data_IF_117495311299
#
_entry.id   IF_117495311299
#
_cell.length_a   1.000
_cell.length_b   1.000
_cell.length_c   1.000
_cell.angle_alpha   90.00
_cell.angle_beta   90.00
_cell.angle_gamma   90.00
#
_symmetry.space_group_name_H-M   'P 1'
#
loop_
_entity.id
_entity.type
_entity.pdbx_description
1 polymer ?
#
# COMPACT_ATOMS: atom_id res chain seq x y z
N UNK A 1 23.67 1.03 -37.40
CA UNK A 1 24.20 2.20 -37.19
C UNK A 1 22.94 3.71 -37.44
N UNK A 2 22.61 4.59 -36.44
CA UNK A 2 22.71 4.89 -34.75
C UNK A 2 21.78 5.37 -34.71
N UNK A 3 22.22 4.52 -33.23
CA UNK A 3 21.68 4.89 -32.08
C UNK A 3 20.30 6.15 -31.81
N UNK A 4 19.41 5.04 -30.88
CA UNK A 4 18.82 6.02 -30.08
C UNK A 4 18.11 4.58 -29.31
N UNK A 5 18.65 4.98 -27.74
CA UNK A 5 18.87 4.24 -26.10
C UNK A 5 18.20 5.06 -25.45
N UNK A 6 17.64 4.29 -24.54
CA UNK A 6 17.55 4.14 -23.24
C UNK A 6 16.54 5.44 -23.18
N UNK A 7 15.09 5.49 -22.84
CA UNK A 7 14.24 5.80 -21.20
C UNK A 7 13.60 4.82 -20.62
N UNK A 8 14.53 4.02 -19.73
CA UNK A 8 13.62 3.23 -18.65
C UNK A 8 13.07 4.00 -17.82
N UNK A 9 12.02 4.53 -17.82
CA UNK A 9 11.36 5.29 -16.58
C UNK A 9 10.23 4.18 -15.67
N UNK A 10 10.89 3.99 -14.25
CA UNK A 10 10.52 3.34 -13.23
C UNK A 10 8.81 4.06 -13.24
N UNK A 11 8.06 2.95 -13.58
CA UNK A 11 6.99 2.63 -12.99
C UNK A 11 7.14 2.00 -12.07
N UNK A 12 6.31 2.29 -10.26
CA UNK A 12 6.80 2.09 -9.07
C UNK A 12 5.62 1.22 -8.87
N UNK A 13 5.42 0.29 -8.37
CA UNK A 13 3.88 -0.54 -7.86
C UNK A 13 3.86 -0.78 -6.61
N UNK A 14 2.65 -0.66 -6.73
CA UNK A 14 1.49 -0.12 -5.21
C UNK A 14 1.00 -1.80 -4.45
N UNK A 15 1.54 -1.63 -3.66
CA UNK A 15 1.87 -2.68 -2.78
C UNK A 15 0.89 -3.15 -1.27
N UNK A 16 -0.40 -3.35 -1.00
CA UNK A 16 -0.38 -3.75 0.14
C UNK A 16 0.30 -5.16 0.36
N UNK A 17 0.77 -5.03 1.88
CA UNK A 17 1.24 -6.00 2.45
C UNK A 17 0.60 -6.12 3.66
N UNK A 18 -0.44 -7.06 3.51
CA UNK A 18 -0.70 -7.17 4.92
C UNK A 18 0.28 -7.86 5.91
N UNK A 19 0.79 -7.93 7.11
CA UNK A 19 2.15 -7.96 7.65
C UNK A 19 2.35 -9.47 7.68
N UNK A 20 3.37 -9.56 7.23
CA UNK A 20 4.37 -10.80 7.72
C UNK A 20 4.80 -10.33 8.44
N UNK A 21 4.02 -10.93 10.10
CA UNK A 21 4.58 -9.98 11.24
C UNK A 21 5.96 -11.61 11.04
N UNK A 22 7.14 -11.13 10.86
CA UNK A 22 8.11 -12.66 11.63
C UNK A 22 8.73 -12.18 12.95
N UNK A 23 7.40 -12.25 13.93
CA UNK A 23 7.58 -12.18 14.83
C UNK A 23 7.51 -12.88 15.50
N UNK A 24 8.70 -13.44 16.96
CA UNK A 24 9.56 -14.04 17.22
C UNK A 24 8.43 -15.25 17.96
N UNK A 25 8.56 -16.55 18.06
CA UNK A 25 7.86 -17.65 18.32
C UNK A 25 6.87 -16.89 19.63
N UNK A 26 5.44 -17.15 19.46
CA UNK A 26 4.76 -16.89 20.63
C UNK A 26 5.12 -17.89 21.40
N UNK A 27 4.98 -17.75 22.97
CA UNK A 27 4.81 -18.29 24.11
C UNK A 27 4.18 -19.83 23.55
N UNK A 28 5.09 -20.99 23.13
CA UNK A 28 4.48 -22.27 23.11
C UNK A 28 2.60 -22.60 22.68
N UNK A 29 2.01 -21.54 22.60
CA UNK A 29 0.22 -21.87 22.45
C UNK A 29 -0.15 -21.08 21.55
N UNK A 30 0.03 -20.91 20.56
CA UNK A 30 -0.87 -20.30 19.38
C UNK A 30 -1.20 -21.96 18.60
N UNK A 31 -2.38 -22.62 19.08
CA UNK A 31 -2.76 -23.80 18.80
C UNK A 31 -3.30 -23.37 17.21
N UNK A 32 -3.05 -24.86 16.38
CA UNK A 32 -3.69 -24.83 15.33
C UNK A 32 -5.41 -24.24 15.61
N UNK A 33 -5.31 -23.73 14.29
CA UNK A 33 -6.94 -22.91 14.14
C UNK A 33 -7.02 -21.91 13.16
N UNK A 34 -7.95 -21.55 13.58
CA UNK A 34 -8.60 -20.44 12.47
C UNK A 34 -8.14 -19.04 13.19
N UNK A 35 -7.66 -17.99 12.83
CA UNK A 35 -7.59 -16.67 13.05
C UNK A 35 -8.63 -15.56 12.45
N UNK A 36 -9.49 -14.35 12.89
CA UNK A 36 -9.65 -13.74 11.49
C UNK A 36 -9.26 -12.07 11.95
N UNK A 37 -9.54 -11.46 11.38
CA UNK A 37 -8.25 -9.82 11.42
C UNK A 37 -9.75 -9.04 10.56
N UNK A 38 -9.51 -7.91 11.09
CA UNK A 38 -10.50 -7.10 10.90
C UNK A 38 -10.20 -5.79 10.50
N UNK A 39 -9.46 -4.54 9.99
CA UNK A 39 -8.79 -3.55 9.79
C UNK A 39 -9.89 -2.73 8.44
N UNK A 40 -9.90 -0.69 9.80
CA UNK A 40 -10.12 0.12 8.93
C UNK A 40 -9.59 1.22 9.10
N UNK A 41 -9.13 2.16 8.19
CA UNK A 41 -9.25 3.04 8.44
C UNK A 41 -9.62 4.68 7.88
N UNK A 42 -8.41 5.47 7.53
CA UNK A 42 -8.82 6.43 6.71
C UNK A 42 -7.44 8.06 6.46
N UNK A 43 -7.34 8.42 5.40
CA UNK A 43 -5.95 9.20 5.39
C UNK A 43 -6.79 10.18 4.60
N UNK A 44 -6.23 11.73 4.81
CA UNK A 44 -7.00 13.01 4.40
C UNK A 44 -5.41 13.24 3.55
N UNK A 45 -5.45 14.14 2.85
CA UNK A 45 -4.52 15.20 2.48
C UNK A 45 -4.92 16.09 1.91
N UNK A 46 -5.21 17.28 2.94
CA UNK A 46 -5.76 18.68 2.53
C UNK A 46 -5.04 19.32 0.65
N UNK A 47 -5.51 20.63 0.83
CA UNK A 47 -5.32 20.98 -0.23
C UNK A 47 -3.78 21.30 -0.55
N UNK A 48 -3.67 21.03 -1.68
CA UNK A 48 -2.18 21.16 -2.04
C UNK A 48 -1.91 21.70 -4.04
N UNK A 49 -1.28 22.71 -4.05
CA UNK A 49 -1.33 23.56 -5.51
C UNK A 49 -0.70 22.21 -6.08
N UNK A 50 -1.12 22.60 -7.81
CA UNK A 50 -0.26 21.30 -8.51
C UNK A 50 0.13 22.68 -9.78
N UNK A 51 1.35 22.02 -10.27
CA UNK A 51 2.45 23.47 -10.45
C UNK A 51 2.07 23.30 -12.03
N UNK A 52 2.52 25.10 -12.51
CA UNK A 52 1.82 25.60 -13.49
C UNK A 52 0.55 25.56 -13.85
N UNK A 53 -0.35 25.59 -13.37
CA UNK A 53 -1.50 25.58 -13.58
C UNK A 53 -2.50 26.43 -12.55
N UNK A 54 -2.37 26.95 -11.78
CA UNK A 54 -3.35 27.63 -10.86
C UNK A 54 -4.56 27.33 -10.41
N UNK A 55 -3.52 25.47 -9.96
CA UNK A 55 -5.34 24.53 -9.33
C UNK A 55 -4.77 23.84 -8.52
N UNK A 56 -5.56 23.62 -7.86
CA UNK A 56 -5.17 22.99 -6.40
C UNK A 56 -6.09 21.56 -6.26
N UNK A 57 -5.59 20.41 -5.55
CA UNK A 57 -6.63 19.44 -5.23
C UNK A 57 -6.19 18.91 -3.98
N UNK A 58 -7.11 17.73 -3.13
CA UNK A 58 -7.13 17.48 -2.23
C UNK A 58 -7.75 15.70 -2.77
N UNK A 59 -8.00 15.02 -1.38
CA UNK A 59 -8.40 13.66 -1.19
C UNK A 59 -8.60 13.47 -0.13
N UNK A 60 -9.91 12.57 0.42
CA UNK A 60 -10.22 11.62 1.57
C UNK A 60 -9.95 10.40 0.80
N UNK A 61 -9.64 9.32 1.78
CA UNK A 61 -9.53 8.43 1.28
C UNK A 61 -10.23 7.49 2.94
N UNK A 62 -10.85 6.06 2.86
CA UNK A 62 -11.37 5.28 3.40
C UNK A 62 -11.28 3.60 3.08
N UNK A 63 -10.79 2.76 4.15
CA UNK A 63 -10.95 1.75 3.33
C UNK A 63 -11.11 0.58 4.85
N UNK A 64 -11.33 -0.70 3.91
CA UNK A 64 -11.93 -1.68 5.20
C UNK A 64 -11.37 -3.04 4.61
N UNK A 65 -10.70 -4.13 5.42
CA UNK A 65 -10.64 -5.62 5.14
C UNK A 65 -10.73 -6.24 6.47
N UNK A 66 -11.29 -7.26 6.15
CA UNK A 66 -11.15 -8.32 6.42
C UNK A 66 -10.43 -10.09 6.16
N UNK A 67 -10.37 -10.55 6.94
CA UNK A 67 -9.56 -11.94 6.82
C UNK A 67 -9.52 -13.11 7.89
N UNK A 68 -9.60 -14.12 6.87
CA UNK A 68 -9.30 -15.51 7.67
C UNK A 68 -8.15 -16.16 7.75
N UNK A 69 -7.48 -16.72 8.38
CA UNK A 69 -6.44 -17.42 8.20
C UNK A 69 -6.64 -18.36 9.06
N UNK A 70 -6.12 -20.02 8.02
CA UNK A 70 -5.86 -21.45 9.04
C UNK A 70 -4.25 -21.06 9.18
N UNK A 71 -4.22 -21.27 10.45
CA UNK A 71 -2.75 -21.89 10.66
C UNK A 71 -2.31 -23.21 11.42
N UNK A 72 -1.53 -23.59 11.20
CA UNK A 72 -1.13 -24.70 11.43
C UNK A 72 -0.23 -25.00 13.23
N UNK A 73 0.51 -23.67 12.67
CA UNK A 73 1.58 -23.05 13.94
C UNK A 73 2.00 -21.78 13.63
N UNK A 74 2.82 -21.20 14.39
CA UNK A 74 3.43 -19.37 14.26
C UNK A 74 3.98 -19.46 12.99
N UNK A 75 4.35 -20.27 12.24
CA UNK A 75 5.48 -20.01 10.92
C UNK A 75 4.23 -20.60 9.40
N UNK A 76 3.09 -21.40 9.66
CA UNK A 76 2.79 -22.11 8.53
C UNK A 76 1.42 -21.55 8.52
N UNK A 77 0.77 -21.02 7.83
CA UNK A 77 -0.65 -20.53 7.21
C UNK A 77 -0.91 -20.21 6.16
N UNK A 78 -2.36 -20.43 5.74
CA UNK A 78 -3.16 -20.31 4.30
C UNK A 78 -4.32 -19.43 4.71
N UNK A 79 -4.32 -18.16 4.24
CA UNK A 79 -5.72 -17.42 4.10
C UNK A 79 -6.59 -17.09 3.48
N UNK A 80 -7.59 -16.49 3.29
CA UNK A 80 -8.36 -15.40 2.24
C UNK A 80 -8.34 -14.10 3.51
N UNK A 81 -8.14 -13.55 2.38
CA UNK A 81 -8.21 -11.86 2.68
C UNK A 81 -9.41 -10.95 1.81
N UNK A 82 -10.09 -10.30 1.84
CA UNK A 82 -10.93 -9.15 1.60
C UNK A 82 -10.95 -7.40 1.86
N UNK A 83 -10.44 -6.70 0.79
CA UNK A 83 -10.94 -5.49 1.32
C UNK A 83 -11.45 -4.78 0.12
N UNK A 84 -11.76 -3.52 0.61
CA UNK A 84 -12.85 -2.52 -0.19
C UNK A 84 -12.13 -0.98 0.56
N UNK A 85 -12.55 -0.44 -0.37
CA UNK A 85 -11.64 1.48 0.12
C UNK A 85 -12.26 2.18 -0.83
N UNK A 86 -12.21 3.59 -1.25
CA UNK A 86 -12.40 5.09 -2.10
C UNK A 86 -11.63 5.69 -1.70
N UNK A 87 -11.55 6.40 -2.37
CA UNK A 87 -10.56 7.52 -2.47
C UNK A 87 -11.43 9.22 -3.51
N UNK A 88 -11.54 9.81 -2.43
CA UNK A 88 -12.42 11.29 -2.94
C UNK A 88 -11.46 12.16 -3.48
N UNK A 89 -10.93 12.29 -4.98
CA UNK A 89 -10.34 13.28 -5.18
C UNK A 89 -11.10 14.52 -5.40
N UNK A 90 -10.48 15.60 -5.03
CA UNK A 90 -11.77 17.09 -5.55
C UNK A 90 -10.92 18.17 -6.20
N UNK A 91 -10.89 18.88 -6.98
CA UNK A 91 -10.48 19.84 -7.80
C UNK A 91 -10.51 21.17 -7.47
N UNK A 92 -9.64 22.17 -7.46
CA UNK A 92 -9.89 23.55 -7.49
C UNK A 92 -8.99 24.61 -8.10
N UNK A 93 -9.35 25.32 -8.84
CA UNK A 93 -8.81 26.26 -9.50
C UNK A 93 -8.94 28.16 -8.99
N UNK A 94 -7.89 28.83 -9.08
CA UNK A 94 -7.82 30.31 -8.52
C UNK A 94 -8.60 30.73 -9.15
N UNK A 95 -9.39 31.65 -8.23
CA UNK A 95 -10.15 32.56 -8.50
C UNK A 95 -11.96 31.72 -9.13
N UNK A 96 -11.47 30.63 -9.69
CA UNK A 96 -13.02 29.83 -9.63
C UNK A 96 -13.85 28.89 -9.01
N UNK A 97 -12.50 28.53 -7.38
CA UNK A 97 -13.36 27.71 -6.47
C UNK A 97 -12.88 25.95 -7.38
N UNK A 98 -14.32 25.39 -6.71
CA UNK A 98 -14.16 23.85 -7.06
C UNK A 98 -14.55 23.57 -9.06
N UNK A 99 -13.89 22.81 -9.33
CA UNK A 99 -13.83 22.42 -10.78
C UNK A 99 -14.62 21.44 -10.91
N UNK A 100 -14.46 20.70 -12.00
CA UNK A 100 -14.48 19.03 -12.43
C UNK A 100 -13.08 18.98 -12.77
N UNK A 101 -12.42 17.80 -11.89
CA UNK A 101 -11.12 17.31 -12.04
C UNK A 101 -10.75 16.01 -13.42
N UNK A 102 -9.62 16.03 -13.82
CA UNK A 102 -9.46 14.91 -14.58
C UNK A 102 -10.31 13.36 -14.17
N UNK A 103 -10.44 13.30 -12.73
CA UNK A 103 -11.13 12.26 -11.81
C UNK A 103 -11.90 13.07 -10.89
N UNK A 104 -12.91 11.78 -10.25
CA UNK A 104 -13.07 12.10 -9.23
C UNK A 104 -12.91 11.10 -8.28
N UNK A 105 -14.36 10.28 -7.85
CA UNK A 105 -13.84 9.19 -6.87
C UNK A 105 -13.62 7.65 -7.43
N UNK A 106 -12.55 7.46 -6.59
CA UNK A 106 -12.20 6.24 -7.43
C UNK A 106 -12.20 4.81 -6.46
N UNK A 107 -12.97 3.99 -6.58
CA UNK A 107 -13.01 2.65 -5.77
C UNK A 107 -11.88 1.57 -5.89
N UNK A 108 -12.27 1.36 -4.91
CA UNK A 108 -10.88 0.21 -4.34
C UNK A 108 -11.12 -1.36 -3.88
N UNK A 109 -11.21 -2.44 -4.38
CA UNK A 109 -11.28 -3.74 -4.00
C UNK A 109 -10.75 -4.88 -4.01
N UNK A 110 -10.20 -5.59 -3.17
CA UNK A 110 -9.08 -6.58 -3.32
C UNK A 110 -9.78 -8.21 -2.97
N UNK A 111 -9.30 -8.83 -3.65
CA UNK A 111 -8.99 -10.45 -2.84
C UNK A 111 -8.03 -10.71 -3.08
N UNK A 112 -7.34 -11.68 -1.64
CA UNK A 112 -5.37 -11.77 -1.49
C UNK A 112 -6.07 -13.44 -0.93
N UNK A 113 -5.22 -14.34 -0.94
CA UNK A 113 -4.22 -15.40 -0.40
C UNK A 113 -3.35 -15.85 -0.09
N UNK A 114 -2.94 -14.77 1.43
CA UNK A 114 -1.80 -14.85 1.79
C UNK A 114 -1.36 -16.60 2.37
N UNK A 115 -0.04 -16.50 2.34
CA UNK A 115 -0.05 -18.31 2.35
C UNK A 115 1.83 -17.83 2.69
N UNK A 116 1.88 -18.59 3.98
CA UNK A 116 3.42 -18.60 4.54
C UNK A 116 3.61 -20.35 4.68
N UNK A 117 5.06 -20.65 4.48
CA UNK A 117 5.39 -21.44 5.35
C UNK A 117 6.64 -21.61 5.80
N UNK A 118 6.81 -22.33 6.53
CA UNK A 118 8.69 -22.56 7.39
C UNK A 118 9.49 -23.79 6.37
N UNK A 119 10.56 -23.09 6.05
CA UNK A 119 11.46 -24.21 5.54
C UNK A 119 12.42 -24.20 6.83
N UNK A 120 12.48 -25.52 7.06
CA UNK A 120 13.78 -26.04 8.15
C UNK A 120 13.19 -24.95 9.44
N UNK A 121 14.69 -24.59 10.27
CA UNK A 121 14.45 -23.47 11.34
C UNK A 121 14.53 -22.19 10.99
N UNK A 122 15.19 -22.25 9.98
CA UNK A 122 15.75 -20.54 9.76
C UNK A 122 15.18 -19.83 8.67
N UNK A 123 14.80 -20.77 7.68
CA UNK A 123 13.77 -19.64 6.33
C UNK A 123 12.43 -19.77 6.38
N UNK A 124 11.48 -18.96 5.86
CA UNK A 124 10.24 -18.96 5.30
C UNK A 124 9.77 -18.45 4.15
N UNK A 125 8.91 -18.76 3.68
CA UNK A 125 8.63 -18.68 1.75
C UNK A 125 7.16 -18.35 2.53
N UNK A 126 7.04 -17.04 1.47
CA UNK A 126 5.60 -16.56 1.37
C UNK A 126 5.31 -16.36 0.21
N UNK A 127 3.79 -16.18 -0.01
CA UNK A 127 2.96 -16.62 -1.44
C UNK A 127 1.98 -15.48 -0.83
N UNK A 128 1.63 -14.71 -2.08
CA UNK A 128 0.22 -13.70 -1.50
C UNK A 128 -0.06 -13.57 -3.14
N UNK A 129 -0.96 -14.50 -3.96
CA UNK A 129 -2.10 -13.85 -4.68
C UNK A 129 -2.82 -12.91 -4.86
N UNK A 130 -3.20 -12.24 -5.83
CA UNK A 130 -4.29 -11.14 -5.48
C UNK A 130 -4.86 -11.10 -6.86
N UNK A 131 -6.15 -10.72 -6.60
CA UNK A 131 -6.75 -9.95 -7.47
C UNK A 131 -7.30 -8.48 -6.85
N UNK A 132 -7.46 -7.83 -8.13
CA UNK A 132 -7.79 -6.02 -7.30
C UNK A 132 -8.72 -5.54 -8.44
N UNK A 133 -9.63 -4.81 -8.08
CA UNK A 133 -10.47 -3.57 -9.03
C UNK A 133 -10.16 -2.39 -8.32
N UNK A 134 -9.74 -1.21 -9.30
CA UNK A 134 -9.15 0.19 -9.14
C UNK A 134 -9.29 1.02 -10.30
N UNK A 135 -10.78 1.48 -9.90
CA UNK A 135 -11.37 2.19 -11.19
C UNK A 135 -12.03 3.44 -10.71
N UNK A 136 -12.38 4.40 -11.43
CA UNK A 136 -13.26 5.45 -11.43
C UNK A 136 -14.98 5.07 -11.09
N UNK A 137 -16.05 5.62 -10.41
CA UNK A 137 -16.68 5.64 -10.06
C UNK A 137 -17.33 5.35 -11.66
N UNK A 138 -18.49 5.01 -12.13
CA UNK A 138 -18.73 4.57 -13.42
C UNK A 138 -17.89 3.38 -14.48
N UNK A 139 -16.62 3.50 -14.17
CA UNK A 139 -15.57 2.82 -14.82
C UNK A 139 -15.88 1.63 -14.94
N UNK A 140 -15.81 1.07 -16.27
CA UNK A 140 -15.70 -0.78 -16.79
C UNK A 140 -15.37 -1.54 -15.45
N UNK A 141 -16.05 -2.15 -14.48
CA UNK A 141 -15.09 -3.06 -13.66
C UNK A 141 -14.27 -4.38 -14.00
N UNK A 142 -14.72 -4.55 -15.27
CA UNK A 142 -13.70 -5.54 -15.85
C UNK A 142 -12.42 -4.76 -16.37
N UNK A 143 -12.43 -3.84 -16.88
CA UNK A 143 -11.24 -3.09 -17.24
C UNK A 143 -10.18 -2.04 -16.14
N UNK A 144 -11.28 -2.02 -14.78
CA UNK A 144 -10.51 -1.82 -13.53
C UNK A 144 -9.40 -3.48 -13.19
N UNK A 145 -9.74 -4.23 -13.08
CA UNK A 145 -9.31 -5.36 -12.57
C UNK A 145 -7.91 -5.82 -13.12
N UNK A 146 -7.02 -5.84 -12.01
CA UNK A 146 -5.31 -6.22 -12.24
C UNK A 146 -5.03 -7.24 -11.44
N UNK A 147 -4.54 -8.72 -11.63
CA UNK A 147 -4.51 -9.28 -11.06
C UNK A 147 -2.76 -9.80 -10.48
N UNK A 148 -2.10 -10.02 -9.86
CA UNK A 148 -0.76 -10.22 -9.01
C UNK A 148 -0.51 -11.11 -8.02
N UNK A 149 0.79 -11.07 -8.13
CA UNK A 149 1.38 -12.29 -7.35
C UNK A 149 2.69 -11.28 -6.10
N UNK A 150 2.49 -11.23 -4.85
CA UNK A 150 4.11 -11.45 -4.49
C UNK A 150 4.42 -13.08 -3.63
N UNK A 151 6.32 -12.75 -3.97
CA UNK A 151 6.54 -13.65 -3.12
C UNK A 151 7.58 -13.55 -3.11
N UNK A 152 8.34 -14.60 -1.57
CA UNK A 152 9.27 -14.40 -1.03
C UNK A 152 10.01 -15.50 -0.49
N UNK A 153 11.12 -15.02 -0.11
CA UNK A 153 12.36 -15.86 0.44
C UNK A 153 13.06 -15.37 1.79
N UNK A 154 12.62 -15.45 3.14
CA UNK A 154 13.15 -14.80 4.09
C UNK A 154 13.94 -15.97 5.27
N UNK A 155 15.26 -15.32 5.48
CA UNK A 155 16.57 -16.29 6.79
C UNK A 155 16.25 -15.52 7.90
N UNK A 156 16.05 -15.93 8.74
CA UNK A 156 16.23 -15.73 10.14
C UNK A 156 18.39 -15.32 10.21
N UNK A 157 18.55 -14.73 9.77
CA UNK A 157 19.90 -14.72 10.22
C UNK A 157 20.83 -14.95 11.65
N UNK A 158 20.58 -14.22 12.09
CA UNK A 158 20.62 -14.15 13.84
C UNK A 158 18.95 -13.94 14.92
N UNK A 159 18.63 -14.14 15.69
CA UNK A 159 18.47 -13.65 16.79
C UNK A 159 17.85 -12.12 16.38
N UNK A 160 16.69 -11.39 15.85
CA UNK A 160 16.35 -10.65 16.11
C UNK A 160 16.56 -9.88 14.97
N UNK A 161 16.84 -10.68 13.73
CA UNK A 161 17.17 -10.05 12.14
C UNK A 161 16.85 -11.13 11.14
N UNK A 162 15.85 -11.04 10.29
CA UNK A 162 15.58 -11.81 9.33
C UNK A 162 15.42 -10.72 8.33
N UNK A 163 16.17 -11.06 7.05
CA UNK A 163 16.04 -10.77 5.36
C UNK A 163 15.90 -11.44 4.68
N UNK A 164 15.16 -11.33 3.42
CA UNK A 164 15.77 -11.54 2.46
C UNK A 164 15.08 -11.26 0.85
N UNK A 165 15.29 -11.35 -0.59
CA UNK A 165 14.48 -11.21 -1.41
C UNK A 165 13.25 -11.62 -1.31
N UNK A 166 12.65 -10.92 -1.86
CA UNK A 166 10.86 -11.01 -2.61
C UNK A 166 10.76 -10.29 -3.89
N UNK A 167 9.64 -10.76 -4.51
CA UNK A 167 9.06 -9.50 -5.46
C UNK A 167 7.92 -9.43 -5.98
N UNK A 168 6.99 -8.69 -5.99
CA UNK A 168 5.45 -8.68 -6.99
C UNK A 168 5.53 -8.60 -8.34
N UNK A 169 4.11 -9.03 -8.50
CA UNK A 169 4.35 -8.56 -10.29
C UNK A 169 2.69 -8.40 -10.36
N UNK A 170 2.27 -7.75 -11.88
CA UNK A 170 1.16 -7.26 -10.87
C UNK A 170 1.16 -6.91 -13.33
N UNK A 171 -0.16 -7.45 -13.51
CA UNK A 171 -0.69 -6.99 -14.44
C UNK A 171 -0.83 -5.64 -14.49
N UNK A 172 -0.97 -4.61 -15.46
CA UNK A 172 -1.38 -3.05 -15.51
C UNK A 172 -2.56 -3.07 -16.38
N UNK A 173 -3.60 -2.34 -16.05
CA UNK A 173 -4.28 -1.60 -16.55
C UNK A 173 -4.16 -2.12 -18.33
N UNK A 174 -3.25 -0.93 -18.57
CA UNK A 174 -3.05 -0.41 -20.13
C UNK A 174 -1.33 -1.30 -20.85
N UNK A 175 -1.15 -2.27 -19.83
CA UNK A 175 0.25 -2.38 -20.25
C UNK A 175 0.81 -4.14 -19.73
N UNK A 176 1.89 -4.49 -19.98
CA UNK A 176 2.00 -6.02 -19.74
C UNK A 176 2.28 -5.83 -18.18
N UNK A 177 2.92 -7.05 -17.88
CA UNK A 177 2.84 -7.92 -16.35
C UNK A 177 4.03 -6.75 -15.77
N UNK A 178 4.03 -6.36 -14.88
CA UNK A 178 5.17 -5.39 -14.37
C UNK A 178 5.68 -6.55 -13.01
N UNK A 179 7.15 -5.92 -12.98
CA UNK A 179 7.58 -7.28 -11.97
C UNK A 179 8.58 -5.91 -11.06
N UNK A 180 8.15 -5.77 -9.89
CA UNK A 180 9.28 -5.40 -8.58
C UNK A 180 9.95 -6.62 -7.78
N UNK A 181 11.81 -5.60 -7.55
CA UNK A 181 12.11 -6.20 -6.67
C UNK A 181 11.25 -5.84 -5.04
N UNK A 182 11.58 -6.85 -3.78
CA UNK A 182 11.37 -6.17 -2.69
C UNK A 182 12.63 -6.93 -1.60
N UNK A 183 12.97 -5.91 -0.99
CA UNK A 183 13.60 -6.12 0.06
C UNK A 183 12.75 -6.53 1.34
N UNK A 184 12.82 -7.61 1.95
CA UNK A 184 12.39 -7.96 3.28
C UNK A 184 13.36 -7.89 4.32
N UNK A 185 12.95 -7.05 5.41
CA UNK A 185 13.80 -6.86 6.82
C UNK A 185 12.74 -7.10 7.64
N UNK A 186 13.08 -7.46 8.68
CA UNK A 186 12.38 -7.55 10.04
C UNK A 186 13.76 -7.29 10.91
N UNK A 187 14.51 -6.74 11.84
CA UNK A 187 15.45 -6.42 12.20
C UNK A 187 15.52 -6.11 13.65
N UNK A 188 15.54 -5.90 14.24
CA UNK A 188 15.39 -5.96 16.37
C UNK A 188 16.67 -5.08 16.73
N UNK A 189 17.11 -3.93 16.21
CA UNK A 189 18.07 -2.93 16.37
C UNK A 189 18.28 -3.51 17.79
N UNK A 190 17.74 -3.57 18.69
CA UNK A 190 17.58 -3.22 20.04
C UNK A 190 16.50 -3.67 20.56
N UNK A 191 15.97 -3.75 22.51
CA UNK A 191 14.70 -4.21 22.91
C UNK A 191 13.79 -3.48 22.38
N UNK A 192 13.92 -1.93 22.12
CA UNK A 192 12.72 -1.53 21.70
C UNK A 192 12.76 -0.68 20.34
N UNK A 193 14.01 -1.17 19.67
CA UNK A 193 14.03 -0.53 18.09
C UNK A 193 14.16 -1.44 16.98
N UNK A 194 12.60 -1.24 16.57
CA UNK A 194 12.39 -2.24 15.00
C UNK A 194 12.98 -1.72 14.27
N UNK A 195 13.77 -2.02 12.58
CA UNK A 195 13.11 -1.64 11.66
C UNK A 195 12.87 -2.78 10.41
N UNK A 196 11.86 -2.70 10.25
CA UNK A 196 10.78 -3.48 9.06
C UNK A 196 10.49 -2.84 7.88
N UNK A 197 10.39 -3.97 6.79
CA UNK A 197 9.38 -3.88 5.58
C UNK A 197 7.78 -3.57 6.32
N UNK A 198 7.27 -2.40 7.14
CA UNK A 198 6.25 -2.26 7.00
C UNK A 198 5.25 -2.63 6.02
N UNK A 199 3.89 -2.53 6.88
CA UNK A 199 2.51 -2.69 6.61
C UNK A 199 2.03 -1.43 5.88
N UNK A 200 0.96 -1.42 4.75
CA UNK A 200 0.59 -0.08 4.39
C UNK A 200 0.18 0.32 5.15
N UNK A 201 0.41 1.91 4.92
CA UNK A 201 -0.85 2.84 6.17
C UNK A 201 -2.30 2.88 5.54
N UNK A 202 -3.09 3.61 6.17
CA UNK A 202 -4.81 3.72 5.64
C UNK A 202 -4.78 3.30 4.06
N UNK A 203 -4.83 2.27 3.73
CA UNK A 203 -5.16 2.27 2.34
C UNK A 203 -3.80 2.53 1.68
N UNK A 204 -2.73 2.83 1.92
CA UNK A 204 -1.81 3.08 1.34
C UNK A 204 -0.50 1.47 0.75
N UNK A 205 -0.05 2.01 -0.37
CA UNK A 205 0.47 1.52 -1.26
C UNK A 205 1.57 1.16 -2.09
N UNK A 206 3.05 0.18 -2.07
CA UNK A 206 4.05 0.26 -1.98
C UNK A 206 5.01 0.03 -1.62
N UNK A 207 6.20 -0.42 -1.64
CA UNK A 207 7.00 -0.65 -1.05
C UNK A 207 7.94 0.69 0.06
N UNK A 208 8.20 0.07 1.30
CA UNK A 208 8.10 1.10 2.28
C UNK A 208 8.62 0.54 3.68
N UNK A 209 9.93 1.48 4.17
CA UNK A 209 10.39 0.87 5.77
C UNK A 209 9.63 1.93 7.04
N UNK A 210 9.33 1.19 7.94
CA UNK A 210 9.14 1.26 9.28
C UNK A 210 10.39 1.14 10.44
N UNK A 211 10.56 2.46 10.77
CA UNK A 211 11.43 2.40 12.11
C UNK A 211 10.48 2.80 13.55
N UNK A 212 10.24 1.50 14.25
CA UNK A 212 9.62 1.51 15.37
C UNK A 212 10.42 1.61 16.32
N UNK A 213 9.62 2.12 17.86
CA UNK A 213 10.33 2.34 19.00
C UNK A 213 9.23 2.61 20.25
N UNK A 214 9.87 0.86 21.04
CA UNK A 214 8.45 0.45 21.55
C UNK A 214 8.56 1.78 22.89
N UNK A 215 7.76 2.43 23.30
CA UNK A 215 7.43 3.26 24.51
C UNK A 215 7.57 2.28 25.76
N UNK A 216 6.22 1.38 25.58
CA UNK A 216 5.88 0.77 26.73
C UNK A 216 5.30 -0.64 25.91
N UNK A 217 4.69 -1.44 26.88
CA UNK A 217 4.51 -2.95 26.30
C UNK A 217 2.70 -3.02 25.07
N UNK A 218 2.08 -1.52 25.65
CA UNK A 218 0.91 -1.10 25.10
C UNK A 218 1.10 0.24 24.09
N UNK A 219 2.27 0.75 23.44
CA UNK A 219 2.82 1.67 22.73
C UNK A 219 3.39 2.35 22.29
N UNK A 220 3.65 2.35 20.76
CA UNK A 220 4.62 2.61 20.44
C UNK A 220 4.75 3.83 19.39
N UNK A 221 5.89 4.55 18.76
CA UNK A 221 6.18 5.70 18.03
C UNK A 221 6.59 4.67 16.76
N UNK A 222 6.21 5.27 15.63
CA UNK A 222 7.23 5.00 14.55
C UNK A 222 7.68 6.39 13.44
N UNK A 223 8.44 5.90 12.20
CA UNK A 223 8.43 6.59 11.24
C UNK A 223 8.33 5.69 10.26
N UNK A 224 7.33 5.75 9.35
CA UNK A 224 7.36 5.16 7.91
C UNK A 224 7.75 6.47 6.68
N UNK A 225 9.10 5.77 5.88
CA UNK A 225 8.82 6.40 4.63
C UNK A 225 8.43 4.87 3.64
N UNK A 226 7.44 6.00 2.20
CA UNK A 226 6.95 4.90 1.35
C UNK A 226 7.13 5.40 0.37
N UNK A 227 7.13 4.59 -0.64
CA UNK A 227 6.85 5.21 -2.34
C UNK A 227 5.47 4.27 -2.51
N UNK A 228 4.67 5.53 -3.00
CA UNK A 228 3.28 4.91 -3.58
C UNK A 228 3.01 5.66 -4.81
N UNK A 229 2.31 4.78 -5.55
CA UNK A 229 2.29 5.39 -7.13
C UNK A 229 0.48 4.42 -6.92
N UNK A 230 -0.66 4.41 -7.61
CA UNK A 230 -2.09 4.07 -7.38
C UNK A 230 -2.36 4.40 -8.80
N UNK A 231 -2.26 3.30 -9.84
CA UNK A 231 -3.45 3.46 -10.82
C UNK A 231 -4.82 3.22 -10.58
N UNK A 232 -5.43 3.57 -11.66
CA UNK A 232 -7.04 3.44 -11.35
C UNK A 232 -7.39 3.97 -13.18
N UNK A 233 -8.27 2.76 -13.44
CA UNK A 233 -9.14 2.72 -14.99
C UNK A 233 -9.78 4.05 -14.61
N UNK A 234 -10.25 5.34 -15.59
CA UNK A 234 -10.66 5.95 -15.96
C UNK A 234 -12.52 5.56 -16.11
N UNK A 235 -13.39 6.67 -15.94
CA UNK A 235 -14.53 6.33 -16.13
C UNK A 235 -14.53 6.62 -18.00
N UNK A 236 -15.75 6.42 -18.83
CA UNK A 236 -16.19 6.47 -20.09
C UNK A 236 -16.33 8.21 -20.61
N UNK A 237 -15.64 9.22 -19.65
CA UNK A 237 -16.08 10.68 -19.69
C UNK A 237 -14.68 11.66 -19.44
N UNK A 238 -14.69 12.72 -19.53
CA UNK A 238 -13.45 13.37 -18.81
C UNK A 238 -12.65 13.76 -20.08
N UNK A 239 -11.83 13.89 -19.84
CA UNK A 239 -10.34 14.23 -20.34
C UNK A 239 -9.62 12.73 -21.18
N UNK A 240 -9.46 11.90 -20.37
CA UNK A 240 -8.85 10.55 -20.74
C UNK A 240 -9.73 9.34 -20.79
N UNK A 241 -11.25 9.41 -21.75
CA UNK A 241 -12.05 8.06 -21.60
C UNK A 241 -11.82 6.53 -21.42
N UNK A 242 -11.84 6.45 -20.93
CA UNK A 242 -11.77 4.71 -20.69
C UNK A 242 -10.12 4.90 -20.39
N UNK A 243 -9.35 5.64 -20.12
CA UNK A 243 -7.95 5.60 -19.74
C UNK A 243 -7.47 5.14 -18.45
N UNK A 244 -6.33 5.68 -17.92
CA UNK A 244 -5.67 5.38 -16.42
C UNK A 244 -5.56 6.55 -15.88
N UNK A 245 -5.77 6.94 -14.90
CA UNK A 245 -5.06 8.23 -13.66
C UNK A 245 -4.24 7.36 -13.10
N UNK A 246 -3.02 7.82 -12.56
CA UNK A 246 -2.04 7.63 -11.29
C UNK A 246 -1.78 8.74 -10.65
N UNK A 247 -1.35 8.28 -9.49
CA UNK A 247 -1.10 9.14 -8.56
C UNK A 247 0.02 8.53 -7.59
N UNK A 248 0.68 9.70 -7.55
CA UNK A 248 2.04 9.15 -6.91
C UNK A 248 2.73 10.21 -6.21
N UNK A 249 3.30 9.37 -4.79
CA UNK A 249 3.97 10.23 -4.10
C UNK A 249 4.92 9.46 -3.16
N UNK A 250 5.84 10.18 -2.29
CA UNK A 250 6.82 9.59 -1.38
C UNK A 250 6.03 10.10 0.10
N UNK A 251 5.46 9.91 0.76
CA UNK A 251 4.53 9.79 1.73
C UNK A 251 6.25 9.58 2.69
N UNK A 252 6.06 10.64 4.01
CA UNK A 252 7.03 10.29 5.49
C UNK A 252 6.44 10.84 6.02
N UNK A 253 5.69 9.91 7.03
CA UNK A 253 5.35 9.95 8.26
C UNK A 253 5.38 9.58 9.40
N UNK A 254 5.02 10.21 10.91
CA UNK A 254 5.55 9.70 12.42
C UNK A 254 3.94 9.11 12.59
N UNK A 255 4.06 8.04 13.23
CA UNK A 255 3.17 6.96 13.69
C UNK A 255 2.88 6.61 15.34
N UNK A 256 1.70 7.39 16.18
CA UNK A 256 1.74 6.91 17.21
C UNK A 256 0.58 5.69 17.27
N UNK A 257 0.86 4.40 17.99
CA UNK A 257 0.15 3.27 18.08
C UNK A 257 -0.06 2.74 19.30
N UNK A 258 -1.77 2.34 19.87
CA UNK A 258 -1.68 2.14 21.27
C UNK A 258 -2.32 0.47 20.71
N UNK A 259 -1.79 -0.69 21.95
CA UNK A 259 -2.02 -1.98 21.71
C UNK A 259 -2.06 -2.34 22.56
N UNK A 260 -3.45 -2.30 23.69
CA UNK A 260 -3.79 -2.61 24.60
C UNK A 260 -3.61 -4.02 24.89
N UNK A 261 -3.83 -4.88 24.14
CA UNK A 261 -3.46 -6.22 24.31
C UNK A 261 -3.48 -6.99 22.59
N UNK A 262 -3.14 -8.30 22.33
CA UNK A 262 -2.33 -8.71 21.07
C UNK A 262 -3.74 -9.08 20.10
N UNK A 263 -5.19 -8.51 20.64
CA UNK A 263 -6.19 -8.44 19.65
C UNK A 263 -6.39 -7.37 18.97
N UNK A 264 -6.16 -6.00 19.96
CA UNK A 264 -6.43 -4.52 19.26
C UNK A 264 -5.25 -3.74 19.26
N UNK A 265 -5.61 -2.98 17.70
CA UNK A 265 -4.35 -2.02 17.78
C UNK A 265 -5.19 -0.79 16.80
N UNK A 266 -4.79 0.54 17.54
CA UNK A 266 -5.37 1.50 17.25
C UNK A 266 -4.02 2.63 16.77
N UNK A 267 -3.84 3.41 15.57
CA UNK A 267 -3.02 3.92 15.12
C UNK A 267 -3.31 5.47 14.64
N UNK A 268 -2.84 6.26 14.95
CA UNK A 268 -2.74 7.92 14.02
C UNK A 268 -1.00 8.07 13.14
N UNK A 269 -1.59 8.40 12.36
CA UNK A 269 0.00 8.99 11.91
C UNK A 269 -0.38 10.60 11.05
N UNK A 270 0.45 11.23 10.91
CA UNK A 270 0.79 12.34 10.59
C UNK A 270 2.40 12.69 9.89
N UNK A 271 2.22 13.26 8.25
CA UNK A 271 3.12 13.46 8.08
C UNK A 271 2.80 14.21 6.72
N UNK A 272 4.46 14.22 6.14
CA UNK A 272 4.36 14.95 4.48
C UNK A 272 4.56 14.01 3.68
N UNK A 273 3.85 14.42 2.31
CA UNK A 273 3.67 13.50 0.38
C UNK A 273 4.99 14.75 -0.33
N UNK A 274 5.76 13.83 -0.28
CA UNK A 274 6.94 14.76 -1.44
C UNK A 274 7.04 13.80 -2.94
N UNK A 275 7.35 14.87 -3.30
CA UNK A 275 7.48 14.69 -5.41
C UNK A 275 6.26 14.04 -5.67
N UNK A 276 5.17 14.76 -5.33
CA UNK A 276 3.79 13.89 -5.74
C UNK A 276 4.14 14.38 -7.08
N UNK A 277 2.92 13.79 -7.92
CA UNK A 277 2.74 13.74 -9.31
C UNK A 277 1.74 12.84 -9.57
N UNK A 278 0.85 13.37 -10.36
CA UNK A 278 -0.74 13.33 -11.05
C UNK A 278 -0.05 12.94 -12.40
N UNK A 279 -0.94 11.88 -12.90
CA UNK A 279 -0.90 12.10 -14.70
C UNK A 279 -2.04 11.11 -15.15
N UNK A 280 -2.52 11.19 -16.11
CA UNK A 280 -2.98 10.50 -17.50
C UNK A 280 -2.58 9.84 -18.51
N UNK A 281 -3.32 8.51 -18.70
CA UNK A 281 -3.00 7.90 -19.68
C UNK A 281 -4.69 7.65 -20.72
N UNK A 282 -4.26 7.94 -22.07
CA UNK A 282 -5.12 7.55 -22.93
C UNK A 282 -5.80 5.77 -22.98
N UNK A 283 -6.56 4.89 -23.77
CA UNK A 283 -6.76 4.03 -23.71
C UNK A 283 -6.21 3.25 -24.59
N UNK A 284 -4.71 4.38 -25.09
CA UNK A 284 -3.56 3.26 -25.48
C UNK A 284 -2.16 3.41 -24.62
N UNK A 285 -2.15 3.74 -23.48
CA UNK A 285 -1.26 3.63 -22.36
C UNK A 285 -0.72 4.81 -22.69
N UNK A 286 -0.66 5.71 -23.59
CA UNK A 286 0.20 7.15 -23.94
C UNK A 286 -0.52 8.33 -22.93
N UNK A 287 0.57 8.76 -22.77
CA UNK A 287 0.72 10.35 -21.31
C UNK A 287 0.10 11.53 -21.91
N UNK A 288 -1.03 11.33 -21.63
CA UNK A 288 -2.08 12.75 -22.05
C UNK A 288 -1.09 14.17 -21.20
N UNK A 289 -1.51 13.72 -20.06
CA UNK A 289 -0.75 15.00 -19.26
C UNK A 289 0.15 14.66 -17.60
N UNK A 290 0.75 14.83 -17.65
CA UNK A 290 1.61 14.70 -16.36
C UNK A 290 1.64 16.07 -15.58
N UNK A 291 1.16 16.11 -14.14
CA UNK A 291 1.53 17.58 -13.10
C UNK A 291 2.45 17.03 -11.97
N UNK A 292 3.14 17.79 -11.82
CA UNK A 292 3.42 17.61 -10.43
C UNK A 292 3.23 18.84 -9.65
N UNK A 293 2.66 18.23 -8.17
CA UNK A 293 2.41 18.73 -6.95
C UNK A 293 3.26 18.79 -6.20
N UNK A 294 2.72 20.29 -5.02
CA UNK A 294 3.48 20.68 -3.93
C UNK A 294 3.55 19.73 -2.67
N UNK A 295 4.97 19.88 -1.88
CA UNK A 295 4.73 18.84 -0.61
C UNK A 295 3.37 19.36 0.24
N UNK A 296 2.98 18.06 0.69
CA UNK A 296 1.81 18.33 0.79
C UNK A 296 1.32 17.60 2.39
N UNK A 297 0.53 18.04 3.74
CA UNK A 297 0.73 17.18 4.51
C UNK A 297 -0.04 16.07 4.27
N UNK A 298 0.11 15.20 4.96
CA UNK A 298 -1.02 13.79 5.23
C UNK A 298 -1.23 13.36 6.38
N UNK A 299 -2.50 12.82 6.87
CA UNK A 299 -2.80 12.39 8.19
C UNK A 299 -4.05 11.36 8.15
N UNK A 300 -3.93 10.53 9.41
CA UNK A 300 -5.02 9.15 9.43
C UNK A 300 -5.01 8.96 10.71
N UNK A 301 -5.77 7.76 10.36
CA UNK A 301 -5.84 7.11 11.85
C UNK A 301 -6.38 5.62 11.23
N UNK A 302 -5.81 4.22 11.75
CA UNK A 302 -6.15 2.61 11.62
C UNK A 302 -6.20 2.28 12.85
N UNK A 303 -7.22 1.04 12.52
CA UNK A 303 -7.61 0.26 13.69
C UNK A 303 -7.57 -1.21 13.15
N UNK A 304 -7.19 -2.06 13.68
CA UNK A 304 -7.28 -3.71 13.73
C UNK A 304 -7.54 -4.13 14.65
N UNK A 305 -8.22 -5.29 14.20
CA UNK A 305 -8.49 -6.14 15.15
C UNK A 305 -8.41 -7.20 15.12
N UNK A 306 -7.86 -8.37 15.85
CA UNK A 306 -7.79 -9.90 15.46
C UNK A 306 -8.43 -10.76 16.77
N UNK A 307 -9.08 -11.97 15.84
CA UNK A 307 -9.90 -12.85 17.06
C UNK A 307 -9.85 -14.22 16.60
#
# INVERSE_FOLDING_TARGET
MKTRLIKRLLAGATLFVSAIAFAQAPPSSAASGWTFTADAGFAVQPETDIDGAGSAFEFDRTFFSAGVDYRWNYRNSVGLSVGAGKTDYRFAEDGVGRVDGPWGEVDDARISVPMRFAYGDKASIFVIPSIRSYGEDGASSSDSQTWGLFGGVAWRLRNGLTIGPGFGTFSQLEDGARFFPILIIDWDISERWNLSTGRGLAASQGPGLTLSYELTPAWSLGLAGRYEEIEFRLDDEGAAPGGVGEDRAFPLVVTGSWSPDPAVRLAAFAGLEFGGQLKLYDDQGLVVESRDYDTTPVYGATASFRF
#
